data_IF_399204780383
#
_entry.id   IF_399204780383
#
_cell.length_a   1.000
_cell.length_b   1.000
_cell.length_c   1.000
_cell.angle_alpha   90.00
_cell.angle_beta   90.00
_cell.angle_gamma   90.00
#
_symmetry.space_group_name_H-M   'P 1'
#
loop_
_entity.id
_entity.type
_entity.pdbx_description
1 polymer ?
#
# COMPACT_ATOMS: atom_id res chain seq x y z
N UNK A 1 -31.51 -15.96 -1.77
CA UNK A 1 -31.59 -17.16 -2.93
C UNK A 1 -31.34 -18.45 -2.03
N UNK A 2 -30.79 -19.04 -0.96
CA UNK A 2 -30.04 -20.23 -0.73
C UNK A 2 -31.38 -20.79 0.37
N UNK A 3 -32.23 -19.57 1.11
CA UNK A 3 -32.98 -20.26 1.88
C UNK A 3 -34.68 -19.83 1.11
N UNK A 4 -34.94 -20.32 -0.36
CA UNK A 4 -35.86 -20.35 -1.28
C UNK A 4 -37.06 -19.45 -0.88
N UNK A 5 -36.55 -17.84 -0.14
CA UNK A 5 -37.90 -16.81 0.05
C UNK A 5 -37.25 -15.40 -1.42
N UNK A 6 -38.41 -16.03 -2.38
CA UNK A 6 -38.38 -15.07 -3.34
C UNK A 6 -39.25 -13.63 -3.50
N UNK A 7 -39.81 -13.71 -2.50
CA UNK A 7 -41.38 -12.36 -1.99
C UNK A 7 -41.24 -11.94 -0.68
N UNK A 8 -41.58 -10.60 -0.75
CA UNK A 8 -41.58 -9.98 0.81
C UNK A 8 -43.00 -9.73 0.81
N UNK A 9 -43.66 -9.69 2.07
CA UNK A 9 -44.86 -9.53 2.70
C UNK A 9 -44.92 -8.01 3.04
N UNK A 10 -43.39 -7.41 3.11
CA UNK A 10 -43.57 -6.28 3.88
C UNK A 10 -43.15 -5.08 2.27
N UNK A 11 -44.12 -3.94 3.03
CA UNK A 11 -44.08 -2.72 2.10
C UNK A 11 -43.06 -1.67 2.68
N UNK A 12 -42.00 -1.82 1.71
CA UNK A 12 -40.71 -1.09 2.55
C UNK A 12 -41.05 0.10 2.72
N UNK A 13 -40.60 0.41 4.51
CA UNK A 13 -40.16 2.44 4.41
C UNK A 13 -38.91 2.05 4.34
N UNK A 14 -37.49 2.86 3.44
CA UNK A 14 -36.41 2.64 3.50
C UNK A 14 -35.97 3.89 4.53
N UNK A 15 -35.52 3.27 5.39
CA UNK A 15 -34.54 3.78 6.55
C UNK A 15 -33.91 5.34 5.99
N UNK A 16 -33.84 6.10 6.95
CA UNK A 16 -33.36 7.51 6.99
C UNK A 16 -32.27 7.31 6.68
N UNK A 17 -31.64 8.13 5.45
CA UNK A 17 -29.95 8.34 5.07
C UNK A 17 -29.58 9.49 6.42
N UNK A 18 -28.61 8.58 7.37
CA UNK A 18 -28.25 9.39 8.39
C UNK A 18 -26.92 9.75 7.81
N UNK A 19 -26.37 11.02 8.54
CA UNK A 19 -25.06 11.83 8.00
C UNK A 19 -24.03 10.62 7.52
N UNK A 20 -23.24 10.82 6.73
CA UNK A 20 -22.21 10.01 6.25
C UNK A 20 -21.28 11.14 6.57
N UNK A 21 -20.19 10.47 7.50
CA UNK A 21 -19.05 11.55 7.59
C UNK A 21 -17.76 11.22 6.12
N UNK A 22 -17.32 12.64 5.89
CA UNK A 22 -16.50 12.63 4.53
C UNK A 22 -15.18 11.89 4.83
N UNK A 23 -14.92 10.69 5.01
CA UNK A 23 -14.37 9.66 5.67
C UNK A 23 -13.15 8.86 3.96
N UNK A 24 -12.25 9.38 4.13
CA UNK A 24 -11.42 9.25 2.73
C UNK A 24 -10.97 8.07 2.29
N UNK A 25 -11.40 6.46 3.88
CA UNK A 25 -10.63 5.40 2.92
C UNK A 25 -12.24 4.43 3.01
N UNK A 26 -13.49 4.89 3.39
CA UNK A 26 -14.08 4.10 3.33
C UNK A 26 -15.56 4.75 3.92
N UNK A 27 -16.92 4.62 2.95
CA UNK A 27 -18.19 4.94 2.81
C UNK A 27 -18.77 4.21 4.12
N UNK A 28 -19.68 5.06 5.01
CA UNK A 28 -20.74 4.40 5.39
C UNK A 28 -22.67 4.57 5.11
N UNK A 29 -22.88 3.91 4.80
CA UNK A 29 -24.47 3.76 4.05
C UNK A 29 -25.20 2.90 5.41
N UNK A 30 -25.84 3.49 6.32
CA UNK A 30 -27.06 2.76 6.94
C UNK A 30 -28.01 2.24 6.48
N UNK A 31 -28.17 2.88 5.24
CA UNK A 31 -29.32 1.91 4.47
C UNK A 31 -29.09 0.48 4.21
N UNK A 32 -28.28 0.10 4.30
CA UNK A 32 -27.55 -1.45 3.76
C UNK A 32 -27.36 -1.84 5.40
N UNK A 33 -27.28 -1.13 6.37
CA UNK A 33 -27.31 -1.38 7.97
C UNK A 33 -27.94 -3.10 7.98
N UNK A 34 -27.85 -4.04 8.43
CA UNK A 34 -28.72 -4.82 8.98
C UNK A 34 -28.65 -4.45 10.98
N UNK A 35 -27.68 -3.88 11.30
CA UNK A 35 -27.22 -4.04 12.92
C UNK A 35 -26.81 -5.02 13.32
N UNK A 36 -26.41 -5.65 12.35
CA UNK A 36 -25.75 -7.08 13.10
C UNK A 36 -24.59 -7.18 14.06
N UNK A 37 -24.00 -6.09 14.56
CA UNK A 37 -23.05 -5.56 15.57
C UNK A 37 -21.56 -6.40 15.36
N UNK A 38 -21.61 -6.97 14.32
CA UNK A 38 -20.40 -7.23 13.94
C UNK A 38 -19.00 -6.31 14.04
N UNK A 39 -19.11 -4.82 12.96
CA UNK A 39 -18.57 -3.81 13.13
C UNK A 39 -18.09 -3.25 14.63
N UNK A 40 -19.08 -3.16 15.31
CA UNK A 40 -19.40 -2.45 17.38
C UNK A 40 -18.09 -3.70 18.16
N UNK A 41 -17.92 -4.52 17.75
CA UNK A 41 -17.41 -5.89 18.39
C UNK A 41 -15.81 -5.79 17.77
N UNK A 42 -15.78 -6.14 16.42
CA UNK A 42 -14.67 -5.35 16.24
C UNK A 42 -13.65 -4.61 16.94
N UNK A 43 -14.07 -4.06 16.79
CA UNK A 43 -13.80 -2.60 17.08
C UNK A 43 -13.51 -2.43 18.51
N UNK A 44 -14.11 -3.31 18.70
CA UNK A 44 -14.29 -2.81 20.40
C UNK A 44 -13.24 -3.86 21.25
N UNK A 45 -13.44 -5.39 20.70
CA UNK A 45 -12.67 -7.07 21.41
C UNK A 45 -11.49 -7.13 20.49
N UNK A 46 -11.51 -6.68 19.63
CA UNK A 46 -9.89 -7.19 18.77
C UNK A 46 -9.31 -5.85 18.61
N UNK A 47 -9.91 -4.71 18.41
CA UNK A 47 -8.83 -3.39 17.86
C UNK A 47 -8.94 -2.74 19.24
N UNK A 48 -9.66 -2.88 19.73
CA UNK A 48 -9.79 -1.66 21.16
C UNK A 48 -9.80 -0.53 21.28
N UNK A 49 -10.43 -0.15 20.12
CA UNK A 49 -10.81 1.46 19.67
C UNK A 49 -11.75 2.04 20.23
N UNK A 50 -12.94 1.24 20.37
CA UNK A 50 -14.59 1.50 20.86
C UNK A 50 -14.91 3.00 19.91
N UNK A 51 -14.66 2.97 19.11
CA UNK A 51 -14.61 4.04 18.20
C UNK A 51 -16.08 3.99 17.42
N UNK A 52 -17.19 3.19 17.31
CA UNK A 52 -18.28 3.40 16.61
C UNK A 52 -18.78 2.04 17.96
N UNK A 53 -20.38 2.28 18.29
CA UNK A 53 -21.57 1.39 19.00
C UNK A 53 -22.99 1.57 18.32
N UNK A 54 -23.82 0.89 18.54
CA UNK A 54 -25.26 0.85 18.15
C UNK A 54 -25.69 1.79 19.21
N UNK A 55 -26.39 2.62 19.06
CA UNK A 55 -27.05 3.98 19.45
C UNK A 55 -28.72 3.82 19.31
N UNK A 56 -29.44 4.27 19.99
CA UNK A 56 -30.73 4.36 19.86
C UNK A 56 -31.34 3.11 20.77
N UNK A 57 -33.00 3.10 19.77
CA UNK A 57 -33.73 1.93 20.59
C UNK A 57 -34.79 1.71 19.04
N UNK A 58 -35.36 0.54 19.17
CA UNK A 58 -36.22 0.11 18.02
C UNK A 58 -35.59 0.74 16.50
N UNK A 59 -36.69 1.12 16.10
CA UNK A 59 -36.51 1.52 14.09
C UNK A 59 -35.32 2.33 14.48
N UNK A 60 -35.15 3.09 15.35
CA UNK A 60 -34.11 4.69 15.30
C UNK A 60 -32.71 4.10 15.69
N UNK A 61 -32.83 2.66 15.93
CA UNK A 61 -31.14 2.16 16.23
C UNK A 61 -30.31 2.43 14.93
N UNK A 62 -28.72 2.58 15.27
CA UNK A 62 -28.28 2.92 14.52
C UNK A 62 -26.90 2.40 14.94
N UNK A 63 -25.74 2.57 13.77
CA UNK A 63 -24.47 2.46 14.30
C UNK A 63 -23.73 4.07 14.11
N UNK A 64 -22.80 4.27 15.43
CA UNK A 64 -22.27 5.66 15.42
C UNK A 64 -21.45 5.78 16.11
N UNK A 65 -20.90 6.77 16.14
CA UNK A 65 -20.00 7.07 16.67
C UNK A 65 -20.12 7.70 18.41
N UNK A 66 -19.07 8.12 19.23
CA UNK A 66 -19.92 9.01 20.35
C UNK A 66 -20.48 10.45 19.83
N UNK A 67 -21.46 10.67 20.47
CA UNK A 67 -22.32 11.77 19.99
C UNK A 67 -22.46 11.93 18.52
N UNK A 68 -22.96 11.19 18.03
CA UNK A 68 -23.19 11.12 16.21
C UNK A 68 -21.89 11.41 15.44
N UNK A 69 -21.09 12.25 16.19
CA UNK A 69 -20.11 13.02 15.70
C UNK A 69 -18.81 12.37 14.02
N UNK A 70 -18.11 13.17 14.09
CA UNK A 70 -17.37 12.38 12.70
C UNK A 70 -16.49 11.48 13.16
N UNK A 71 -16.03 10.73 12.48
CA UNK A 71 -15.24 9.55 13.39
C UNK A 71 -13.36 10.26 13.40
N UNK A 72 -13.19 11.08 12.37
CA UNK A 72 -12.09 11.73 12.96
C UNK A 72 -12.00 12.27 14.27
N UNK A 73 -13.23 12.97 14.91
CA UNK A 73 -12.67 13.58 15.86
C UNK A 73 -13.65 12.50 17.49
N UNK A 74 -13.51 11.07 16.85
CA UNK A 74 -13.26 9.81 17.31
C UNK A 74 -12.23 9.02 18.01
N UNK A 75 -12.61 7.87 18.80
CA UNK A 75 -11.12 7.11 18.91
C UNK A 75 -10.63 5.80 17.91
N UNK A 76 -11.30 6.76 16.24
CA UNK A 76 -11.23 5.90 15.18
C UNK A 76 -9.54 5.80 15.10
N UNK A 77 -8.97 4.75 14.89
CA UNK A 77 -7.40 4.68 14.33
C UNK A 77 -7.50 4.23 13.04
N UNK A 78 -8.47 4.43 12.33
CA UNK A 78 -8.56 4.35 10.51
C UNK A 78 -8.42 2.36 10.12
N UNK A 79 -8.51 1.67 11.10
CA UNK A 79 -7.73 0.12 10.46
C UNK A 79 -8.77 -0.27 9.40
N UNK A 80 -9.81 0.35 9.19
CA UNK A 80 -10.82 -0.66 8.22
C UNK A 80 -11.30 -2.19 8.77
N UNK A 81 -10.83 -2.53 9.99
CA UNK A 81 -11.72 -4.14 10.40
C UNK A 81 -13.02 -3.94 9.92
N UNK A 82 -13.68 -2.81 10.48
CA UNK A 82 -15.58 -2.96 10.53
C UNK A 82 -15.33 -3.18 9.01
N UNK A 83 -14.93 -2.72 7.99
CA UNK A 83 -15.42 -2.54 6.80
C UNK A 83 -15.07 -3.93 6.39
N UNK A 84 -13.93 -4.75 6.51
CA UNK A 84 -14.00 -6.15 6.05
C UNK A 84 -15.19 -6.94 6.61
N UNK A 85 -15.73 -6.91 7.95
CA UNK A 85 -16.33 -7.77 8.67
C UNK A 85 -18.06 -7.39 8.25
N UNK A 86 -17.97 -6.31 7.42
CA UNK A 86 -19.55 -5.63 7.24
C UNK A 86 -19.79 -6.48 5.59
N UNK A 87 -21.35 -7.42 6.67
CA UNK A 87 -22.00 -8.80 5.20
C UNK A 87 -22.60 -7.97 4.38
N UNK A 88 -22.27 -6.31 4.21
CA UNK A 88 -23.97 -5.82 3.57
C UNK A 88 -22.77 -4.67 3.01
N UNK A 89 -23.45 -4.09 2.31
CA UNK A 89 -22.73 -2.45 1.03
C UNK A 89 -22.62 -1.49 2.29
N UNK A 90 -23.46 -1.56 4.04
CA UNK A 90 -23.01 -0.42 4.86
C UNK A 90 -21.96 0.07 5.14
N UNK A 91 -20.61 -0.77 4.77
CA UNK A 91 -19.38 -0.17 5.18
C UNK A 91 -18.28 -0.42 3.85
N UNK A 92 -18.19 0.12 2.67
CA UNK A 92 -17.50 -0.17 1.54
C UNK A 92 -16.10 0.81 1.82
N UNK A 93 -14.71 0.10 1.27
CA UNK A 93 -13.63 1.12 0.63
C UNK A 93 -14.06 2.49 -0.24
N UNK A 94 -13.50 3.45 -0.34
CA UNK A 94 -13.85 4.52 -1.29
C UNK A 94 -13.20 4.31 -2.79
N UNK A 95 -12.25 3.34 -2.30
CA UNK A 95 -11.21 2.97 -3.77
C UNK A 95 -12.01 2.25 -4.86
N UNK A 96 -13.29 1.34 -4.44
CA UNK A 96 -13.91 0.61 -4.92
C UNK A 96 -14.84 0.74 -5.57
N UNK A 97 -15.33 2.11 -5.23
CA UNK A 97 -17.07 2.86 -5.89
C UNK A 97 -17.10 2.98 -7.25
N UNK A 98 -18.31 2.75 -7.44
CA UNK A 98 -18.27 2.66 -9.15
C UNK A 98 -17.39 2.00 -10.15
N UNK A 99 -16.20 1.13 -9.84
CA UNK A 99 -15.37 0.49 -10.24
C UNK A 99 -15.37 -0.88 -10.76
N UNK A 100 -16.75 -1.21 -10.34
CA UNK A 100 -17.42 -2.73 -11.26
C UNK A 100 -17.95 -3.61 -9.63
N UNK A 101 -18.47 -4.92 -10.19
CA UNK A 101 -19.16 -5.85 -9.71
C UNK A 101 -18.31 -6.81 -8.85
N UNK A 102 -18.15 -7.46 -7.37
CA UNK A 102 -17.45 -8.52 -7.02
C UNK A 102 -16.84 -9.78 -8.08
N UNK A 103 -17.88 -10.19 -9.00
CA UNK A 103 -17.22 -11.18 -10.09
C UNK A 103 -16.95 -10.73 -10.91
N UNK A 104 -16.18 -9.51 -11.52
CA UNK A 104 -15.40 -8.97 -12.32
C UNK A 104 -14.28 -8.87 -12.00
N UNK A 105 -13.30 -9.05 -10.35
CA UNK A 105 -12.58 -8.63 -9.85
C UNK A 105 -11.79 -9.79 -9.31
N UNK A 106 -10.35 -9.67 -10.29
CA UNK A 106 -9.50 -10.80 -10.26
C UNK A 106 -8.63 -10.61 -8.65
N UNK A 107 -8.32 -11.91 -8.09
CA UNK A 107 -8.56 -11.97 -6.81
C UNK A 107 -6.70 -12.87 -7.02
N UNK A 108 -6.01 -11.97 -5.75
CA UNK A 108 -4.85 -12.54 -5.86
C UNK A 108 -4.11 -12.38 -4.33
N UNK A 109 -3.90 -13.65 -3.71
CA UNK A 109 -3.38 -13.52 -2.67
C UNK A 109 -2.03 -13.81 -2.29
N UNK A 110 -1.42 -13.05 -1.27
CA UNK A 110 0.04 -12.81 -1.64
C UNK A 110 0.30 -12.32 -0.08
N UNK A 111 1.75 -11.93 0.31
CA UNK A 111 2.47 -11.59 1.46
C UNK A 111 2.37 -10.28 1.52
N UNK A 112 1.87 -9.39 2.45
CA UNK A 112 2.33 -8.08 3.18
C UNK A 112 4.03 -8.08 3.26
N UNK A 113 4.55 -6.87 2.42
CA UNK A 113 5.79 -6.82 2.56
C UNK A 113 6.63 -5.42 3.62
N UNK A 114 5.45 -4.79 4.57
CA UNK A 114 5.16 -3.81 5.09
C UNK A 114 6.45 -3.82 6.37
N UNK A 115 6.32 -4.99 6.56
CA UNK A 115 6.70 -5.59 8.28
C UNK A 115 7.12 -6.99 8.01
N UNK A 116 8.55 -7.35 9.30
CA UNK A 116 8.25 -8.78 9.27
C UNK A 116 7.18 -9.42 9.68
N UNK A 117 5.92 -8.57 9.86
CA UNK A 117 5.08 -10.16 10.37
C UNK A 117 4.73 -11.07 9.28
N UNK A 118 4.79 -10.52 7.82
CA UNK A 118 4.14 -11.22 6.55
C UNK A 118 2.93 -11.90 6.42
N UNK A 119 2.06 -10.77 6.89
CA UNK A 119 0.73 -10.77 7.11
C UNK A 119 -0.01 -11.44 5.43
N UNK A 120 -0.66 -12.58 5.44
CA UNK A 120 -1.39 -13.07 3.99
C UNK A 120 -2.57 -11.74 3.73
N UNK A 121 -2.66 -11.50 2.62
CA UNK A 121 -3.05 -10.40 1.94
C UNK A 121 -4.49 -10.57 0.84
N UNK A 122 -5.18 -10.54 0.66
CA UNK A 122 -5.77 -10.98 -1.12
C UNK A 122 -6.68 -9.43 -1.57
N UNK A 123 -5.34 -9.18 -2.63
CA UNK A 123 -5.71 -7.72 -3.44
C UNK A 123 -6.61 -8.11 -4.17
N UNK A 124 -8.18 -7.46 -4.62
CA UNK A 124 -8.76 -7.73 -5.41
C UNK A 124 -8.77 -6.37 -6.47
N UNK A 125 -8.59 -7.02 -7.59
CA UNK A 125 -7.94 -6.03 -8.65
C UNK A 125 -8.92 -5.80 -9.70
N UNK A 126 -9.13 -4.85 -11.14
CA UNK A 126 -9.53 -4.70 -12.41
C UNK A 126 -8.74 -3.86 -12.99
N UNK A 127 -8.20 -4.70 -14.36
CA UNK A 127 -7.78 -3.68 -15.51
C UNK A 127 -6.54 -3.25 -15.06
N UNK A 128 -5.66 -4.25 -14.25
CA UNK A 128 -4.17 -3.51 -13.62
C UNK A 128 -3.97 -3.04 -12.38
N UNK A 129 -5.45 -1.96 -12.10
CA UNK A 129 -5.21 -1.72 -10.97
C UNK A 129 -5.49 -2.27 -9.49
N UNK A 130 -4.93 -2.24 -8.22
CA UNK A 130 -5.89 -2.81 -7.36
C UNK A 130 -6.99 -2.00 -6.98
N UNK A 131 -7.81 -2.28 -6.18
CA UNK A 131 -9.13 -1.87 -5.94
C UNK A 131 -8.81 -1.51 -4.44
N UNK A 132 -8.85 -2.75 -3.86
CA UNK A 132 -8.70 -2.62 -2.16
C UNK A 132 -8.29 -3.99 -1.89
N UNK A 133 -7.73 -4.11 -0.63
CA UNK A 133 -6.74 -5.45 0.03
C UNK A 133 -7.69 -5.26 1.36
N UNK A 134 -7.63 -6.79 1.59
CA UNK A 134 -8.05 -7.65 2.96
C UNK A 134 -7.44 -8.47 3.47
N UNK A 135 -7.42 -9.24 4.26
CA UNK A 135 -6.91 -10.38 5.26
C UNK A 135 -7.51 -11.34 4.53
N UNK A 136 -6.42 -12.15 3.98
CA UNK A 136 -7.04 -13.69 3.33
C UNK A 136 -7.39 -14.67 4.72
N UNK A 137 -8.43 -15.51 3.68
CA UNK A 137 -8.80 -16.32 4.57
C UNK A 137 -8.15 -17.02 5.48
N UNK A 138 -8.74 -17.22 6.96
CA UNK A 138 -7.85 -18.26 8.18
C UNK A 138 -6.65 -18.25 7.64
N UNK A 139 -6.07 -17.85 7.96
CA UNK A 139 -4.44 -17.99 7.65
C UNK A 139 -3.88 -17.68 9.54
N UNK A 140 -2.31 -18.58 9.34
CA UNK A 140 -2.07 -18.23 10.99
C UNK A 140 -0.95 -17.48 11.34
N UNK A 141 -0.67 -16.36 10.83
CA UNK A 141 -0.62 -15.33 10.87
C UNK A 141 -0.77 -14.23 11.36
N UNK A 142 -2.08 -13.72 10.61
CA UNK A 142 -2.71 -12.32 10.80
C UNK A 142 -4.49 -12.75 10.61
N UNK A 143 -4.55 -14.12 10.81
CA UNK A 143 -6.02 -14.57 11.07
C UNK A 143 -6.74 -14.57 9.95
N UNK A 144 -7.36 -12.76 9.96
CA UNK A 144 -8.05 -12.13 8.50
C UNK A 144 -7.38 -11.17 8.78
N UNK A 145 -6.98 -10.52 9.92
CA UNK A 145 -6.66 -9.11 9.83
C UNK A 145 -5.73 -8.11 9.59
N UNK A 146 -5.76 -7.21 8.90
CA UNK A 146 -4.37 -6.46 8.70
C UNK A 146 -4.16 -4.94 9.02
N UNK A 147 -3.32 -4.36 9.62
CA UNK A 147 -3.06 -3.10 9.97
C UNK A 147 -3.62 -2.13 8.86
N UNK A 148 -2.89 -1.08 8.65
CA UNK A 148 -3.25 0.47 8.42
C UNK A 148 -2.96 -0.06 6.86
N UNK A 149 -1.47 -0.10 7.01
CA UNK A 149 -0.28 -0.24 6.08
C UNK A 149 -0.61 -1.10 4.88
N UNK A 150 -0.80 -2.71 5.44
CA UNK A 150 -1.85 -3.30 4.66
C UNK A 150 -2.71 -3.35 4.15
N UNK A 151 -3.58 -2.56 4.86
CA UNK A 151 -4.78 -2.33 4.13
C UNK A 151 -4.63 -1.57 2.90
N UNK A 152 -4.11 -0.04 3.15
CA UNK A 152 -4.34 0.88 2.53
C UNK A 152 -2.79 1.23 1.58
N UNK A 153 -2.20 0.39 1.92
CA UNK A 153 -0.66 1.10 1.23
C UNK A 153 -0.13 0.18 -0.06
N UNK A 154 -1.19 0.23 -0.80
CA UNK A 154 -0.46 -0.53 -2.09
C UNK A 154 -0.59 0.39 -3.61
N UNK A 155 -1.18 2.21 -3.27
CA UNK A 155 -1.03 2.79 -3.93
C UNK A 155 0.10 3.30 -4.55
N UNK A 156 1.18 3.02 -4.08
CA UNK A 156 2.81 3.49 -5.23
C UNK A 156 2.81 2.44 -5.75
N UNK A 157 2.03 0.93 -6.40
CA UNK A 157 2.36 0.52 -7.52
C UNK A 157 1.93 0.97 -9.00
N UNK A 158 0.82 2.31 -8.56
CA UNK A 158 0.42 2.70 -9.65
C UNK A 158 0.88 4.19 -9.46
N UNK A 159 1.81 4.63 -8.31
CA UNK A 159 2.04 6.17 -7.81
C UNK A 159 3.17 6.50 -9.18
N UNK A 160 2.41 7.78 -9.87
CA UNK A 160 3.15 8.67 -11.12
C UNK A 160 4.36 8.57 -10.93
N UNK A 161 5.13 8.94 -10.14
CA UNK A 161 6.36 8.46 -9.47
C UNK A 161 7.49 7.56 -9.61
N UNK A 162 6.22 6.25 -9.71
CA UNK A 162 7.33 4.80 -10.04
C UNK A 162 8.22 5.06 -11.02
N UNK A 163 9.67 4.81 -10.60
CA UNK A 163 10.32 4.21 -11.71
C UNK A 163 10.38 2.93 -12.61
N UNK A 164 10.29 3.31 -13.54
CA UNK A 164 10.14 3.05 -14.77
C UNK A 164 10.94 2.34 -16.03
N UNK A 165 11.81 3.00 -16.07
CA UNK A 165 13.50 2.98 -17.12
C UNK A 165 13.95 3.42 -15.88
N UNK A 166 15.30 2.56 -16.55
CA UNK A 166 16.51 2.82 -16.37
C UNK A 166 16.84 4.52 -16.51
N UNK A 167 17.73 5.13 -15.40
CA UNK A 167 18.19 6.65 -15.51
C UNK A 167 19.70 6.71 -14.98
N UNK A 168 20.07 7.89 -15.91
CA UNK A 168 21.81 8.35 -15.69
C UNK A 168 21.65 9.70 -15.23
N UNK A 169 22.08 10.14 -14.27
CA UNK A 169 22.73 11.54 -13.71
C UNK A 169 22.72 12.59 -15.24
N UNK A 170 22.01 13.54 -15.39
CA UNK A 170 22.63 14.76 -16.13
C UNK A 170 23.89 15.02 -16.84
N UNK A 171 25.24 15.41 -15.50
CA UNK A 171 26.15 15.46 -15.88
C UNK A 171 26.87 14.02 -16.90
N UNK A 172 26.50 13.26 -16.24
CA UNK A 172 27.22 11.92 -16.51
C UNK A 172 26.45 12.05 -18.16
N UNK A 173 25.49 11.79 -17.96
CA UNK A 173 24.81 11.88 -19.66
C UNK A 173 25.69 12.84 -20.22
N UNK A 174 25.95 14.10 -20.30
CA UNK A 174 26.22 15.48 -21.23
C UNK A 174 27.82 14.95 -21.07
N UNK A 175 28.54 14.40 -20.18
CA UNK A 175 29.54 13.60 -20.59
C UNK A 175 30.28 12.73 -21.84
N UNK A 176 28.84 11.96 -21.51
CA UNK A 176 29.36 10.85 -22.49
C UNK A 176 28.43 10.99 -23.67
N UNK A 177 28.33 12.50 -24.06
CA UNK A 177 27.14 13.43 -25.45
C UNK A 177 25.67 12.65 -25.41
N UNK A 178 25.37 12.16 -24.67
CA UNK A 178 24.05 11.40 -24.75
C UNK A 178 22.91 12.88 -24.48
N UNK A 179 23.16 14.15 -23.96
CA UNK A 179 22.56 15.50 -23.90
C UNK A 179 23.37 16.45 -24.17
N UNK A 180 22.76 17.02 -25.19
CA UNK A 180 23.69 18.88 -25.25
C UNK A 180 23.16 19.52 -24.25
N UNK A 181 22.41 19.16 -23.11
CA UNK A 181 22.29 20.36 -22.03
C UNK A 181 23.46 20.10 -20.84
N UNK A 182 24.01 21.13 -20.44
CA UNK A 182 24.92 21.00 -19.87
C UNK A 182 24.04 21.21 -18.75
N UNK A 183 24.68 20.21 -17.69
CA UNK A 183 24.20 20.33 -16.04
C UNK A 183 24.66 21.46 -15.17
N UNK A 184 23.86 21.68 -14.50
CA UNK A 184 25.12 22.86 -13.66
C UNK A 184 24.21 21.90 -12.35
N UNK A 185 25.32 22.34 -10.94
CA UNK A 185 25.04 21.49 -9.68
C UNK A 185 24.24 23.05 -9.17
N UNK A 186 22.64 21.76 -8.74
CA UNK A 186 21.64 22.88 -8.16
C UNK A 186 22.29 23.61 -6.94
N UNK A 187 21.80 24.45 -6.78
CA UNK A 187 22.16 25.61 -5.76
C UNK A 187 21.61 24.92 -4.09
N UNK A 188 20.45 24.38 -4.29
CA UNK A 188 20.25 23.30 -2.91
C UNK A 188 20.56 21.89 -3.43
N UNK A 189 21.04 21.31 -2.20
CA UNK A 189 21.05 19.65 -2.48
C UNK A 189 19.65 19.38 -2.11
N UNK A 190 19.67 18.28 -3.08
CA UNK A 190 18.38 17.60 -3.24
C UNK A 190 17.55 16.82 -2.22
N UNK A 191 18.76 16.24 -1.04
CA UNK A 191 17.82 16.19 0.13
C UNK A 191 17.51 17.18 1.03
N UNK A 192 17.29 18.29 0.82
CA UNK A 192 17.14 19.72 1.27
C UNK A 192 15.41 19.82 0.65
N UNK A 193 15.47 19.37 -0.45
CA UNK A 193 14.08 19.63 -1.12
C UNK A 193 13.32 18.58 -0.95
N UNK A 194 12.29 19.26 -0.18
CA UNK A 194 10.97 18.29 0.01
C UNK A 194 10.08 18.03 -1.55
N UNK A 195 10.43 16.37 -1.97
CA UNK A 195 9.64 15.95 -2.55
C UNK A 195 10.31 16.28 -4.39
N UNK A 196 11.79 16.00 -4.15
CA UNK A 196 12.52 16.02 -5.22
C UNK A 196 12.06 15.71 -6.57
N UNK A 197 12.29 16.33 -7.85
CA UNK A 197 11.38 15.70 -9.09
C UNK A 197 12.71 14.94 -9.75
N UNK A 198 12.52 14.04 -9.82
CA UNK A 198 13.97 13.02 -10.38
C UNK A 198 14.18 13.12 -11.61
N UNK A 199 13.53 13.81 -12.67
CA UNK A 199 12.88 14.52 -14.44
C UNK A 199 14.62 15.55 -14.27
N UNK A 200 14.52 15.86 -12.88
CA UNK A 200 15.07 17.75 -12.88
C UNK A 200 16.37 17.37 -12.94
N UNK A 201 17.12 15.97 -12.03
CA UNK A 201 18.42 15.43 -12.17
C UNK A 201 18.75 14.46 -13.09
N UNK A 202 17.93 13.98 -13.51
CA UNK A 202 17.93 12.50 -14.37
C UNK A 202 17.46 12.43 -15.36
N UNK A 203 18.26 11.83 -16.73
CA UNK A 203 17.83 11.53 -18.12
C UNK A 203 17.52 9.56 -18.20
N UNK A 204 16.71 9.46 -18.90
CA UNK A 204 16.05 7.85 -19.07
C UNK A 204 16.86 7.50 -20.08
N UNK A 205 17.46 6.04 -20.35
CA UNK A 205 18.45 5.52 -20.91
C UNK A 205 18.05 3.60 -20.96
N UNK A 206 18.59 2.96 -22.32
CA UNK A 206 18.44 1.91 -21.79
C UNK A 206 18.72 1.31 -21.24
N UNK A 207 18.56 0.03 -20.93
CA UNK A 207 18.88 -1.03 -19.89
C UNK A 207 20.45 -1.20 -20.08
N UNK A 208 21.39 -1.14 -21.61
CA UNK A 208 22.66 -1.98 -21.81
C UNK A 208 23.29 -0.26 -21.64
N UNK A 209 23.42 0.73 -22.03
CA UNK A 209 24.07 2.17 -21.36
C UNK A 209 24.18 1.89 -20.01
N UNK A 210 23.00 2.12 -18.78
CA UNK A 210 22.77 1.79 -17.74
C UNK A 210 23.53 1.24 -16.77
N UNK A 211 23.72 -0.30 -17.13
CA UNK A 211 24.48 -1.08 -16.89
C UNK A 211 25.85 -1.49 -17.54
N UNK A 212 26.32 -1.01 -18.77
CA UNK A 212 28.02 -0.90 -18.64
C UNK A 212 28.00 0.24 -17.83
N UNK A 213 27.82 1.51 -17.97
CA UNK A 213 28.05 2.61 -16.91
C UNK A 213 28.43 1.98 -15.97
N UNK A 214 27.41 1.32 -15.00
CA UNK A 214 27.56 0.63 -13.75
C UNK A 214 28.84 0.17 -13.37
N UNK A 215 28.91 -1.02 -14.25
CA UNK A 215 29.87 -2.05 -14.11
C UNK A 215 31.15 -1.71 -14.63
N UNK A 216 31.46 -0.63 -15.43
CA UNK A 216 32.62 -0.18 -15.72
C UNK A 216 32.89 0.79 -14.81
N UNK A 217 32.58 1.55 -14.22
CA UNK A 217 32.41 2.57 -12.94
C UNK A 217 33.02 1.69 -11.80
N UNK A 218 31.94 0.97 -11.57
CA UNK A 218 32.61 -0.01 -10.35
C UNK A 218 33.70 -1.18 -10.97
N UNK A 219 33.89 -1.58 -11.87
CA UNK A 219 35.15 -2.28 -12.23
C UNK A 219 36.75 -1.33 -11.61
N UNK A 220 36.22 0.22 -12.34
CA UNK A 220 37.58 0.97 -12.03
C UNK A 220 37.79 1.53 -10.72
N UNK A 221 36.97 1.62 -10.03
CA UNK A 221 37.04 1.81 -8.62
C UNK A 221 37.95 0.96 -7.48
N UNK A 222 37.01 -0.79 -7.72
CA UNK A 222 37.60 -1.76 -7.71
C UNK A 222 39.11 -2.05 -7.41
N UNK A 223 39.46 -1.91 -8.82
CA UNK A 223 40.84 -2.01 -9.56
C UNK A 223 41.72 -1.05 -8.54
N UNK A 224 41.27 0.45 -8.72
CA UNK A 224 41.81 1.42 -7.98
C UNK A 224 42.10 1.46 -6.53
N UNK A 225 41.21 1.07 -5.94
CA UNK A 225 41.10 1.16 -4.30
C UNK A 225 40.86 0.24 -3.52
N UNK A 226 40.81 -1.31 -4.58
CA UNK A 226 40.54 -2.12 -3.57
C UNK A 226 39.07 -2.53 -3.54
N UNK A 227 38.85 -3.85 -2.78
CA UNK A 227 37.23 -4.42 -2.99
C UNK A 227 36.80 -3.65 -1.73
N UNK A 228 37.33 -3.26 -0.67
CA UNK A 228 36.81 -2.44 0.26
C UNK A 228 36.65 -1.09 0.33
N UNK A 229 36.51 -0.77 -0.71
CA UNK A 229 36.40 1.00 -1.19
C UNK A 229 34.79 0.75 -1.35
N UNK A 230 34.19 -0.22 -2.03
CA UNK A 230 32.85 -0.67 -2.35
C UNK A 230 32.21 -1.32 -0.82
N UNK A 231 30.90 -0.51 -0.71
CA UNK A 231 29.57 -1.07 0.05
C UNK A 231 28.49 -0.74 -0.58
N UNK A 232 28.00 -2.46 -0.47
CA UNK A 232 26.68 -2.16 -0.80
C UNK A 232 25.36 -2.78 0.34
N UNK A 233 24.07 -1.98 -0.17
CA UNK A 233 22.86 -1.42 0.99
C UNK A 233 21.82 -2.30 0.39
N UNK A 234 21.20 -3.17 0.64
CA UNK A 234 20.31 -4.12 0.21
C UNK A 234 18.87 -3.35 1.28
N UNK A 235 17.72 -3.45 0.46
CA UNK A 235 15.94 -3.42 0.53
C UNK A 235 15.73 -3.96 1.72
N UNK A 236 15.20 -3.53 2.45
CA UNK A 236 14.23 -4.28 3.65
C UNK A 236 13.11 -4.99 2.76
N UNK A 237 12.27 -4.46 1.68
CA UNK A 237 11.44 -4.77 1.00
C UNK A 237 11.83 -5.92 -0.88
N UNK A 238 13.37 -5.84 -0.82
CA UNK A 238 13.40 -7.19 -1.34
C UNK A 238 13.36 -8.75 -0.84
N UNK A 239 12.89 -9.20 -2.47
CA UNK A 239 12.70 -11.05 -1.88
C UNK A 239 13.88 -11.65 -1.20
N UNK A 240 13.86 -12.35 -0.61
CA UNK A 240 15.15 -13.60 0.12
C UNK A 240 16.09 -13.30 -1.31
N UNK A 241 15.48 -14.15 -2.95
CA UNK A 241 16.53 -14.66 -3.69
C UNK A 241 17.15 -13.28 -4.13
N UNK A 242 16.14 -12.10 -4.41
CA UNK A 242 17.10 -10.85 -4.73
C UNK A 242 18.10 -10.27 -3.66
N UNK A 243 18.21 -10.19 -2.31
CA UNK A 243 19.06 -10.31 -1.25
C UNK A 243 19.89 -11.26 -1.45
N UNK A 244 19.81 -12.45 -1.26
CA UNK A 244 20.58 -13.50 -1.35
C UNK A 244 21.63 -13.24 -3.32
N UNK A 245 20.99 -12.94 -3.73
CA UNK A 245 21.87 -12.48 -5.29
C UNK A 245 22.93 -11.40 -5.00
N UNK A 246 22.49 -9.82 -4.10
CA UNK A 246 22.89 -8.96 -4.20
C UNK A 246 24.26 -9.34 -2.77
N UNK A 247 23.83 -10.39 -2.08
CA UNK A 247 25.36 -10.60 -1.17
C UNK A 247 26.38 -11.40 -2.04
N UNK A 248 25.62 -12.34 -3.09
CA UNK A 248 26.37 -13.00 -3.54
C UNK A 248 27.48 -12.26 -4.86
N UNK A 249 26.89 -11.08 -5.25
CA UNK A 249 27.24 -10.17 -6.08
C UNK A 249 28.67 -9.56 -5.23
N UNK A 250 28.67 -9.13 -4.21
CA UNK A 250 29.19 -8.38 -3.60
C UNK A 250 30.92 -9.18 -2.76
N UNK A 251 29.93 -9.91 -2.32
CA UNK A 251 31.33 -11.22 -1.51
C UNK A 251 32.00 -11.73 -2.32
N UNK A 252 31.43 -12.58 -3.35
CA UNK A 252 32.15 -13.54 -4.54
C UNK A 252 32.32 -12.28 -6.19
N UNK A 253 31.68 -11.50 -6.06
CA UNK A 253 31.80 -10.77 -7.50
C UNK A 253 32.72 -9.50 -7.00
N UNK A 254 32.62 -9.04 -6.14
CA UNK A 254 33.26 -7.99 -5.84
C UNK A 254 34.34 -8.06 -4.76
N UNK A 255 34.22 -9.21 -3.80
CA UNK A 255 35.30 -9.40 -2.88
C UNK A 255 35.72 -8.91 -1.80
N UNK A 256 34.10 -7.95 -1.05
CA UNK A 256 34.19 -7.49 0.53
C UNK A 256 33.07 -7.75 1.04
N UNK A 257 33.30 -7.85 2.39
CA UNK A 257 32.04 -7.79 3.16
C UNK A 257 31.34 -6.42 3.49
N UNK A 258 31.70 -5.98 3.06
CA UNK A 258 31.20 -4.25 3.44
C UNK A 258 29.59 -4.69 2.54
N UNK A 259 28.13 -5.30 3.44
CA UNK A 259 27.13 -5.39 2.66
C UNK A 259 26.50 -5.02 3.99
N UNK A 260 25.44 -3.89 4.00
CA UNK A 260 24.51 -4.62 5.05
C UNK A 260 22.88 -3.85 4.68
N UNK A 261 21.91 -3.76 4.90
CA UNK A 261 20.59 -3.53 4.62
C UNK A 261 19.97 -2.50 5.11
N UNK A 262 19.13 -1.73 5.03
CA UNK A 262 18.36 -1.00 5.89
C UNK A 262 17.46 -1.51 6.94
N UNK A 263 17.53 -1.28 7.97
CA UNK A 263 17.00 -1.92 9.00
C UNK A 263 15.87 -1.38 9.60
N UNK A 264 15.39 0.11 9.01
CA UNK A 264 13.85 0.17 8.88
C UNK A 264 12.74 0.31 7.56
N UNK A 265 11.94 -0.29 7.89
CA UNK A 265 10.24 -0.74 6.74
C UNK A 265 9.50 0.18 6.85
#
# INVERSE_FOLDING_TARGET
YQHGIKETSHQFQLSRTLYQDDNPFFVRDHKYCILCGRCTRICQEVVGANAIEIIGRGFESHVATPFDGPMIDSSCVFCGSCVQVCPTAALMPVSRLGKGREWELDRQETICGYCGVGCKVEYAKKDGEILYAKGAAENSVNGELLCTKGRYGWDFVNHPERLTSPMIRKDVAYQMGLTDEPWELPEKSPLKVHKPKVKDSFIPVDWDTALNLVAEKLAENVKKHGPDAFMGLASARCTNEENYIFQKFVRAGIGTNNLDHCARL
#
